data_IF_718923066305
#
_entry.id   IF_718923066305
#
_cell.length_a   1.000
_cell.length_b   1.000
_cell.length_c   1.000
_cell.angle_alpha   90.00
_cell.angle_beta   90.00
_cell.angle_gamma   90.00
#
_symmetry.space_group_name_H-M   'P 1'
#
loop_
_entity.id
_entity.type
_entity.pdbx_description
1 polymer ?
#
# COMPACT_ATOMS: atom_id res chain seq x y z
N UNK A 1 4.85 -21.90 -27.59
CA UNK A 1 4.54 -20.30 -27.56
C UNK A 1 5.91 -19.74 -26.51
N UNK A 2 7.13 -19.18 -27.25
CA UNK A 2 7.72 -18.51 -26.19
C UNK A 2 8.07 -17.13 -26.53
N UNK A 3 7.43 -16.77 -27.95
CA UNK A 3 7.62 -15.18 -28.57
C UNK A 3 7.08 -14.04 -27.13
N UNK A 4 5.50 -14.81 -27.18
CA UNK A 4 4.62 -13.56 -26.54
C UNK A 4 5.20 -12.91 -25.14
N UNK A 5 6.16 -14.05 -24.26
CA UNK A 5 6.21 -13.60 -23.22
C UNK A 5 7.87 -12.35 -23.23
N UNK A 6 8.40 -12.58 -24.23
CA UNK A 6 9.74 -11.97 -24.43
C UNK A 6 9.56 -10.43 -25.35
N UNK A 7 8.59 -10.45 -25.44
CA UNK A 7 7.59 -9.32 -25.98
C UNK A 7 7.59 -8.40 -25.14
N UNK A 8 6.19 -8.81 -24.38
CA UNK A 8 5.78 -8.46 -22.89
C UNK A 8 6.97 -7.77 -21.82
N UNK A 9 8.04 -8.75 -21.57
CA UNK A 9 9.02 -8.42 -20.60
C UNK A 9 9.59 -7.17 -21.01
N UNK A 10 10.05 -7.04 -22.67
CA UNK A 10 10.79 -6.51 -23.33
C UNK A 10 9.70 -4.72 -23.20
N UNK A 11 8.72 -4.44 -23.72
CA UNK A 11 7.93 -3.71 -23.55
C UNK A 11 7.78 -3.21 -22.22
N UNK A 12 7.56 -4.23 -21.06
CA UNK A 12 7.64 -3.48 -19.75
C UNK A 12 8.94 -2.93 -19.51
N UNK A 13 10.24 -3.56 -19.71
CA UNK A 13 11.25 -2.92 -19.40
C UNK A 13 11.50 -1.61 -19.78
N UNK A 14 11.61 -1.46 -21.41
CA UNK A 14 10.89 -0.24 -22.02
C UNK A 14 10.67 0.74 -21.26
N UNK A 15 9.14 0.59 -20.70
CA UNK A 15 8.18 1.42 -20.00
C UNK A 15 8.73 2.03 -18.77
N UNK A 16 9.61 0.95 -17.99
CA UNK A 16 10.14 1.82 -16.69
C UNK A 16 11.05 2.14 -16.79
N UNK A 17 12.28 1.94 -17.95
CA UNK A 17 12.86 2.89 -18.31
C UNK A 17 12.87 4.18 -18.80
N UNK A 18 11.63 4.62 -19.82
CA UNK A 18 11.25 5.49 -19.61
C UNK A 18 10.74 6.23 -18.42
N UNK A 19 9.83 5.71 -17.60
CA UNK A 19 9.24 6.12 -16.43
C UNK A 19 10.82 6.66 -15.32
N UNK A 20 11.96 6.02 -15.42
CA UNK A 20 13.14 6.05 -14.66
C UNK A 20 13.86 7.25 -15.10
N UNK A 21 13.91 7.46 -16.43
CA UNK A 21 14.50 8.39 -17.32
C UNK A 21 13.87 9.95 -16.66
N UNK A 22 12.16 9.94 -17.08
CA UNK A 22 11.15 10.94 -16.66
C UNK A 22 11.20 11.78 -15.81
N UNK A 23 12.30 10.57 -14.47
CA UNK A 23 12.02 11.04 -12.94
C UNK A 23 13.08 11.81 -12.61
N UNK A 24 14.33 11.02 -13.18
CA UNK A 24 16.05 12.21 -13.25
C UNK A 24 15.79 12.98 -13.61
N UNK A 25 15.06 13.11 -14.64
CA UNK A 25 14.67 14.74 -15.54
C UNK A 25 14.51 15.54 -14.22
N UNK A 26 13.37 15.26 -13.92
CA UNK A 26 12.60 16.10 -12.51
C UNK A 26 13.30 16.48 -11.00
N UNK A 27 14.35 15.47 -11.22
CA UNK A 27 15.45 15.68 -9.82
C UNK A 27 16.51 16.48 -10.42
N UNK A 28 17.00 16.34 -11.38
CA UNK A 28 17.99 17.47 -11.99
C UNK A 28 17.85 18.38 -12.36
N UNK A 29 16.24 18.71 -12.69
CA UNK A 29 16.11 20.22 -13.35
C UNK A 29 15.81 20.76 -11.65
N UNK A 30 15.31 19.92 -10.67
CA UNK A 30 15.28 20.69 -9.37
C UNK A 30 16.45 21.49 -8.70
N UNK A 31 17.78 20.63 -9.00
CA UNK A 31 19.05 20.98 -8.29
C UNK A 31 19.74 21.91 -9.29
N UNK A 32 19.12 21.92 -10.82
CA UNK A 32 20.12 23.21 -11.73
C UNK A 32 19.21 24.34 -11.96
N UNK A 33 17.98 24.08 -11.31
CA UNK A 33 17.22 25.28 -11.19
C UNK A 33 17.59 26.43 -9.55
N UNK A 34 17.75 25.61 -8.51
CA UNK A 34 18.60 26.24 -7.75
C UNK A 34 19.87 26.53 -7.67
N UNK A 35 20.86 26.24 -8.63
CA UNK A 35 22.26 26.83 -9.35
C UNK A 35 22.37 27.80 -10.11
N UNK A 36 20.53 28.53 -10.54
CA UNK A 36 20.67 29.60 -11.00
C UNK A 36 20.56 31.18 -9.95
N UNK A 37 20.45 30.81 -8.81
CA UNK A 37 20.75 31.95 -7.98
C UNK A 37 22.37 32.16 -8.01
N UNK A 38 23.10 30.95 -7.89
CA UNK A 38 24.79 31.37 -7.27
C UNK A 38 24.90 31.13 -9.02
N UNK A 39 24.93 31.18 -9.85
CA UNK A 39 25.62 31.18 -11.27
C UNK A 39 24.61 31.91 -12.06
N UNK A 40 25.65 32.93 -13.19
CA UNK A 40 25.01 33.41 -13.95
C UNK A 40 24.94 32.69 -15.44
N UNK A 41 25.40 31.69 -15.70
CA UNK A 41 25.87 30.68 -16.45
C UNK A 41 24.60 29.80 -17.10
N UNK A 42 24.53 29.18 -18.27
CA UNK A 42 23.47 28.17 -18.80
C UNK A 42 24.35 26.80 -17.70
N UNK A 43 23.67 25.91 -16.96
CA UNK A 43 24.06 24.68 -16.41
C UNK A 43 23.02 23.95 -16.60
N UNK A 44 23.25 22.73 -16.79
CA UNK A 44 22.46 21.47 -17.45
C UNK A 44 23.08 20.10 -17.18
N UNK A 45 22.01 19.31 -17.75
CA UNK A 45 22.44 18.04 -18.06
C UNK A 45 22.12 17.27 -19.19
N UNK A 46 22.80 16.56 -20.16
CA UNK A 46 22.60 15.97 -20.67
C UNK A 46 22.51 14.23 -21.02
N UNK A 47 21.66 13.84 -21.30
CA UNK A 47 21.47 12.14 -21.27
C UNK A 47 22.64 11.50 -22.28
N UNK A 48 22.34 10.28 -22.55
CA UNK A 48 23.59 9.21 -23.62
C UNK A 48 23.40 9.49 -24.73
N UNK A 49 22.05 10.70 -25.18
CA UNK A 49 21.46 10.23 -26.64
C UNK A 49 21.62 11.56 -26.97
N UNK A 50 22.29 12.46 -26.11
CA UNK A 50 22.62 14.04 -26.36
C UNK A 50 21.32 14.86 -26.30
N UNK A 51 20.24 14.47 -25.55
CA UNK A 51 19.43 15.83 -25.40
C UNK A 51 19.32 16.41 -23.95
N UNK A 52 19.18 17.70 -23.82
CA UNK A 52 19.41 18.16 -22.66
C UNK A 52 17.99 17.83 -21.93
N UNK A 53 18.49 17.00 -20.70
CA UNK A 53 17.08 16.76 -20.01
C UNK A 53 16.68 17.36 -18.93
N UNK A 54 17.83 18.64 -18.37
CA UNK A 54 17.67 19.62 -17.62
C UNK A 54 18.64 20.88 -17.89
N UNK A 55 17.78 22.22 -17.47
CA UNK A 55 18.58 23.24 -17.61
C UNK A 55 18.41 24.43 -17.10
N UNK A 56 18.84 25.19 -16.21
CA UNK A 56 18.62 26.65 -15.49
C UNK A 56 17.90 27.32 -16.68
N UNK A 57 18.19 27.23 -18.21
CA UNK A 57 17.70 28.08 -18.73
C UNK A 57 16.60 26.85 -19.89
N UNK A 58 14.92 27.21 -19.90
CA UNK A 58 14.14 26.18 -19.76
C UNK A 58 14.07 26.05 -21.53
N UNK A 59 14.36 26.79 -22.61
CA UNK A 59 14.49 26.72 -24.19
C UNK A 59 15.70 25.66 -24.41
N UNK A 60 16.60 25.48 -23.18
CA UNK A 60 17.51 24.14 -23.92
C UNK A 60 16.73 22.68 -23.77
N UNK A 61 15.86 22.84 -22.73
CA UNK A 61 15.44 21.45 -22.84
C UNK A 61 14.95 20.93 -23.76
N UNK A 62 15.15 19.85 -23.96
CA UNK A 62 14.89 18.78 -25.29
C UNK A 62 15.95 18.96 -26.51
N UNK A 63 16.64 20.31 -26.64
CA UNK A 63 17.50 19.80 -27.80
C UNK A 63 18.29 18.89 -27.56
N UNK A 64 18.79 18.40 -29.08
CA UNK A 64 20.13 17.26 -29.05
C UNK A 64 21.41 18.17 -29.72
N UNK A 65 21.93 18.30 -28.72
CA UNK A 65 23.27 18.21 -28.82
C UNK A 65 24.25 17.44 -29.33
N UNK A 66 24.57 17.03 -30.53
CA UNK A 66 25.68 16.09 -30.97
C UNK A 66 27.02 15.93 -30.30
N UNK A 67 27.00 14.42 -30.16
CA UNK A 67 28.19 13.63 -30.23
C UNK A 67 28.30 13.20 -28.78
N UNK A 68 26.85 12.96 -27.79
CA UNK A 68 26.95 12.84 -26.04
C UNK A 68 28.17 10.97 -26.19
N UNK A 69 27.67 10.20 -26.72
CA UNK A 69 28.84 9.42 -26.78
C UNK A 69 30.33 9.63 -26.21
N UNK A 70 30.81 10.28 -27.47
CA UNK A 70 32.05 10.65 -26.96
C UNK A 70 32.50 11.78 -25.56
N UNK A 71 31.12 11.95 -25.15
CA UNK A 71 31.83 13.06 -24.12
C UNK A 71 30.99 12.03 -22.62
N UNK A 72 30.88 10.65 -22.83
CA UNK A 72 29.88 9.78 -22.32
C UNK A 72 31.08 8.98 -21.75
N UNK A 73 31.48 8.62 -22.35
CA UNK A 73 32.77 7.68 -22.80
C UNK A 73 34.10 8.57 -22.49
N UNK A 74 34.29 9.40 -21.99
CA UNK A 74 35.53 10.41 -21.37
C UNK A 74 35.90 9.46 -19.95
N UNK A 75 36.97 9.85 -19.88
CA UNK A 75 37.02 9.13 -18.02
C UNK A 75 36.49 10.07 -17.04
N UNK A 76 36.04 9.86 -15.79
CA UNK A 76 35.28 9.92 -15.28
C UNK A 76 35.45 11.24 -14.50
N UNK A 77 36.36 12.17 -14.44
CA UNK A 77 36.97 12.94 -13.62
C UNK A 77 37.28 14.20 -15.41
N UNK A 78 37.32 13.47 -16.44
CA UNK A 78 37.48 14.37 -17.55
C UNK A 78 36.50 15.54 -17.53
N UNK A 79 37.36 16.63 -17.59
CA UNK A 79 36.62 18.01 -18.44
C UNK A 79 36.74 17.86 -19.72
N UNK A 80 35.50 17.79 -20.70
CA UNK A 80 35.35 18.13 -21.66
C UNK A 80 34.84 19.04 -22.41
N UNK A 81 35.78 20.12 -23.08
CA UNK A 81 35.09 21.19 -23.62
C UNK A 81 34.86 21.30 -25.32
N UNK A 82 33.57 21.25 -25.50
CA UNK A 82 32.86 21.26 -26.96
C UNK A 82 31.93 22.37 -27.15
N UNK A 83 31.79 23.29 -28.08
CA UNK A 83 31.23 23.88 -28.37
C UNK A 83 30.93 25.26 -27.76
N UNK A 84 31.62 25.82 -26.98
CA UNK A 84 31.38 26.96 -26.03
C UNK A 84 30.59 26.18 -25.05
N UNK A 85 31.09 25.19 -24.60
CA UNK A 85 30.29 24.35 -23.21
C UNK A 85 31.60 23.30 -22.71
N UNK A 86 31.95 23.70 -21.39
CA UNK A 86 32.40 22.22 -20.64
C UNK A 86 31.28 21.14 -20.28
N UNK A 87 31.82 20.00 -20.30
CA UNK A 87 31.17 19.04 -19.76
C UNK A 87 32.01 18.12 -18.89
N UNK A 88 30.87 17.95 -17.88
CA UNK A 88 31.62 16.34 -16.90
C UNK A 88 30.67 15.29 -16.68
N UNK A 89 31.11 14.09 -16.91
CA UNK A 89 30.72 12.55 -16.89
C UNK A 89 29.91 12.78 -15.74
N UNK A 90 28.58 12.45 -15.37
CA UNK A 90 28.14 12.03 -13.79
C UNK A 90 28.53 10.43 -13.58
N UNK A 91 29.12 10.07 -12.22
CA UNK A 91 29.35 8.87 -11.85
C UNK A 91 28.29 8.14 -11.99
N UNK A 92 28.19 6.61 -13.09
CA UNK A 92 27.06 6.14 -13.09
C UNK A 92 27.55 4.46 -12.62
N UNK A 93 26.82 3.46 -12.14
CA UNK A 93 26.40 2.15 -11.95
C UNK A 93 27.81 1.57 -13.05
N UNK A 94 28.91 0.80 -12.68
CA UNK A 94 29.56 0.03 -13.15
C UNK A 94 30.52 0.79 -13.90
N UNK A 95 30.82 2.19 -13.68
CA UNK A 95 31.99 2.87 -14.57
C UNK A 95 31.52 3.56 -16.12
N UNK A 96 30.12 3.00 -16.23
CA UNK A 96 29.42 3.73 -17.51
C UNK A 96 28.66 4.55 -16.91
N UNK A 97 28.62 6.24 -17.76
CA UNK A 97 28.09 6.87 -17.35
C UNK A 97 27.03 7.39 -18.42
N UNK A 98 25.63 7.39 -17.31
CA UNK A 98 24.39 7.91 -18.23
C UNK A 98 24.13 9.12 -18.86
N UNK A 99 24.33 10.16 -17.78
CA UNK A 99 24.33 11.46 -17.73
C UNK A 99 25.61 12.14 -17.59
N UNK A 100 25.64 13.33 -18.57
CA UNK A 100 26.64 14.50 -18.10
C UNK A 100 26.63 16.13 -17.71
N UNK A 101 26.70 16.62 -17.07
CA UNK A 101 26.49 18.24 -16.33
C UNK A 101 27.49 18.78 -17.76
N UNK A 102 26.24 19.88 -17.72
CA UNK A 102 27.55 20.97 -19.00
C UNK A 102 27.31 22.35 -18.06
N UNK A 103 28.16 23.22 -18.31
CA UNK A 103 28.38 24.43 -18.00
C UNK A 103 28.53 25.53 -19.03
N UNK A 104 27.87 25.99 -19.48
CA UNK A 104 28.55 27.22 -20.53
C UNK A 104 29.71 28.27 -20.50
N UNK A 105 30.72 28.14 -21.40
CA UNK A 105 32.25 28.47 -21.04
C UNK A 105 32.95 27.70 -21.12
N UNK A 106 33.87 28.14 -21.97
CA UNK A 106 35.47 27.52 -21.95
C UNK A 106 36.66 27.86 -21.08
N UNK A 107 36.48 28.73 -20.00
CA UNK A 107 37.43 28.88 -19.29
C UNK A 107 37.26 28.32 -17.95
N UNK A 108 38.50 28.37 -16.75
CA UNK A 108 38.38 27.35 -15.66
C UNK A 108 37.39 28.02 -14.69
N UNK A 109 36.28 28.85 -15.34
CA UNK A 109 34.97 29.25 -14.40
C UNK A 109 33.99 27.91 -14.65
N UNK A 110 33.91 28.14 -16.10
CA UNK A 110 33.08 26.79 -16.77
C UNK A 110 33.35 25.79 -16.05
N UNK A 111 34.78 25.13 -15.78
CA UNK A 111 35.18 24.27 -15.85
C UNK A 111 35.07 23.54 -13.75
N UNK A 112 35.12 25.00 -13.53
CA UNK A 112 34.61 24.54 -11.51
C UNK A 112 33.44 24.37 -11.77
N UNK A 113 32.25 25.20 -12.07
CA UNK A 113 30.58 25.27 -12.42
C UNK A 113 30.49 23.89 -12.49
N UNK A 114 30.79 23.37 -13.79
CA UNK A 114 30.46 22.25 -13.99
C UNK A 114 30.98 21.02 -13.03
N UNK A 115 31.99 21.21 -11.97
CA UNK A 115 32.50 20.11 -11.25
C UNK A 115 31.59 20.54 -10.06
N UNK A 116 31.46 21.42 -9.74
CA UNK A 116 29.87 21.52 -8.83
C UNK A 116 28.83 21.03 -9.07
N UNK A 117 28.39 21.05 -10.07
CA UNK A 117 27.32 20.98 -10.28
C UNK A 117 27.11 19.21 -10.70
N UNK A 118 28.27 18.38 -11.23
CA UNK A 118 28.28 16.78 -11.10
C UNK A 118 28.16 16.45 -9.60
N UNK A 119 28.80 16.92 -8.37
CA UNK A 119 28.67 17.12 -7.34
C UNK A 119 27.28 16.48 -6.47
N UNK A 120 26.73 17.74 -6.96
CA UNK A 120 24.90 18.03 -6.20
C UNK A 120 23.76 17.29 -7.09
N UNK A 121 24.05 17.34 -8.42
CA UNK A 121 23.44 15.93 -9.19
C UNK A 121 23.76 15.06 -8.75
N UNK A 122 24.88 14.47 -8.54
CA UNK A 122 24.96 12.65 -8.08
C UNK A 122 24.89 12.36 -6.71
N UNK A 123 24.84 13.46 -5.81
CA UNK A 123 24.27 13.39 -4.34
C UNK A 123 22.59 13.45 -4.14
N UNK A 124 21.76 14.42 -5.49
CA UNK A 124 20.50 13.87 -5.40
C UNK A 124 20.01 12.93 -6.12
N UNK A 125 21.05 12.64 -7.21
CA UNK A 125 20.76 11.02 -8.02
C UNK A 125 20.95 9.74 -6.60
N UNK A 126 22.12 9.57 -5.78
CA UNK A 126 22.14 9.13 -4.76
C UNK A 126 21.45 8.78 -3.69
N UNK A 127 20.90 9.87 -3.78
CA UNK A 127 19.54 10.48 -2.45
C UNK A 127 18.58 9.68 -2.76
N UNK A 128 17.69 9.75 -3.98
CA UNK A 128 16.98 9.19 -4.68
C UNK A 128 17.09 7.72 -4.95
N UNK A 129 18.01 7.35 -5.57
CA UNK A 129 18.01 5.86 -5.72
C UNK A 129 18.14 4.82 -4.18
N UNK A 130 18.45 5.69 -3.09
CA UNK A 130 18.95 5.43 -1.63
C UNK A 130 17.28 4.78 -1.11
N UNK A 131 16.53 6.42 -1.40
CA UNK A 131 15.24 6.38 -1.04
C UNK A 131 14.08 5.25 -1.56
N UNK A 132 14.35 4.72 -3.11
CA UNK A 132 13.73 4.46 -3.34
C UNK A 132 14.01 3.04 -3.36
N UNK A 133 15.49 2.49 -2.75
CA UNK A 133 15.25 0.82 -2.80
C UNK A 133 14.75 0.84 -1.50
N UNK A 134 15.06 1.75 -0.27
CA UNK A 134 14.15 1.46 0.78
C UNK A 134 13.05 1.41 0.87
N UNK A 135 11.94 1.78 -0.28
CA UNK A 135 10.33 1.47 -0.69
C UNK A 135 10.70 0.16 -1.00
N UNK A 136 11.47 0.16 -2.23
CA UNK A 136 11.27 -1.21 -3.00
C UNK A 136 11.69 -2.34 -2.04
N UNK A 137 12.46 -2.36 -1.22
CA UNK A 137 12.92 -3.12 0.05
C UNK A 137 11.98 -3.69 1.03
N UNK A 138 11.25 -2.66 1.18
CA UNK A 138 10.17 -2.91 2.41
C UNK A 138 8.77 -3.40 1.20
N UNK A 139 8.67 -2.98 0.25
CA UNK A 139 7.55 -3.68 -0.40
C UNK A 139 8.25 -5.42 -0.74
N UNK A 140 8.89 -5.95 -1.08
CA UNK A 140 9.67 -7.20 -1.01
C UNK A 140 9.11 -7.41 -0.08
N UNK A 141 9.59 -6.99 0.98
CA UNK A 141 9.27 -7.70 2.71
C UNK A 141 7.76 -8.15 2.31
N UNK A 142 7.33 -7.18 2.07
CA UNK A 142 5.44 -6.96 2.29
C UNK A 142 4.81 -8.41 1.63
N UNK A 143 5.09 -8.34 0.29
CA UNK A 143 4.82 -9.31 -0.64
C UNK A 143 5.78 -10.69 -0.56
N UNK A 144 6.49 -10.99 0.47
CA UNK A 144 7.45 -12.15 0.62
C UNK A 144 8.22 -12.88 -0.10
N UNK A 145 8.71 -11.62 -1.34
CA UNK A 145 9.42 -11.80 -2.14
C UNK A 145 11.37 -11.66 -1.77
N UNK A 146 11.19 -11.43 -0.74
CA UNK A 146 13.07 -11.37 -0.01
C UNK A 146 12.98 -12.42 0.98
N UNK A 147 14.17 -13.36 1.53
CA UNK A 147 14.28 -14.66 1.96
C UNK A 147 14.36 -14.14 3.50
N UNK A 148 14.03 -14.46 4.76
CA UNK A 148 13.94 -13.70 5.63
C UNK A 148 15.38 -13.65 6.28
N UNK A 149 16.41 -14.83 6.09
CA UNK A 149 17.90 -14.28 6.19
C UNK A 149 18.41 -13.12 5.61
N UNK A 150 17.91 -13.16 4.28
CA UNK A 150 18.48 -11.82 3.65
C UNK A 150 17.78 -10.53 4.12
N UNK A 151 16.95 -10.43 4.63
CA UNK A 151 16.02 -9.36 5.04
C UNK A 151 17.03 -8.33 6.13
N UNK A 152 17.89 -9.04 7.22
CA UNK A 152 18.38 -8.12 8.14
C UNK A 152 20.28 -7.69 7.22
N UNK A 153 20.87 -8.49 6.30
CA UNK A 153 21.64 -8.07 5.69
C UNK A 153 21.44 -6.72 4.92
N UNK A 154 19.99 -6.90 3.93
CA UNK A 154 19.98 -5.76 3.48
C UNK A 154 19.45 -4.37 3.79
N UNK A 155 18.74 -4.71 5.26
CA UNK A 155 18.02 -3.55 5.48
C UNK A 155 19.62 -3.13 6.76
N UNK A 156 20.97 -3.70 6.52
CA UNK A 156 22.18 -3.09 7.43
C UNK A 156 22.81 -2.35 5.87
N UNK A 157 22.86 -2.93 5.02
CA UNK A 157 23.07 -2.24 3.26
C UNK A 157 22.42 -0.79 3.27
N UNK A 158 20.84 -0.34 3.40
CA UNK A 158 20.33 0.28 3.30
C UNK A 158 19.95 1.85 4.55
N UNK A 159 20.99 1.09 5.57
CA UNK A 159 20.98 1.47 7.00
C UNK A 159 19.21 1.95 7.31
N UNK A 160 18.90 0.70 7.57
CA UNK A 160 17.53 0.90 7.47
C UNK A 160 17.12 0.21 8.93
N UNK A 161 16.31 0.60 10.29
CA UNK A 161 16.06 0.57 11.43
C UNK A 161 15.23 -0.62 11.39
N UNK A 162 15.92 -2.11 11.57
CA UNK A 162 15.52 -3.33 11.93
C UNK A 162 14.43 -3.45 12.99
N UNK A 163 14.63 -2.54 14.17
CA UNK A 163 14.44 -2.78 15.31
C UNK A 163 13.46 -1.58 15.57
N UNK A 164 12.00 -1.59 15.44
CA UNK A 164 10.98 -0.01 15.75
C UNK A 164 9.94 -1.00 15.53
N UNK A 165 8.72 -0.12 16.80
CA UNK A 165 6.84 -0.24 15.89
C UNK A 165 6.92 0.34 15.07
N UNK A 166 6.12 -0.66 14.00
CA UNK A 166 5.38 -0.07 13.07
C UNK A 166 4.49 -1.00 13.20
N UNK A 167 3.08 -0.58 12.22
CA UNK A 167 2.22 -0.80 11.60
C UNK A 167 2.19 -0.67 10.53
N UNK A 168 1.21 -2.00 9.75
CA UNK A 168 0.49 -1.64 8.10
C UNK A 168 -0.77 -1.02 7.60
N UNK A 169 -1.34 -0.90 7.48
CA UNK A 169 -2.30 -0.07 6.82
C UNK A 169 -2.88 -0.34 5.43
N UNK A 170 -3.26 -1.34 5.60
CA UNK A 170 -3.46 -1.35 3.68
C UNK A 170 -5.25 -1.00 3.30
N UNK A 171 -5.04 0.04 2.28
CA UNK A 171 -6.00 0.69 2.00
C UNK A 171 -6.37 0.09 0.25
N UNK A 172 -7.99 -0.44 0.36
CA UNK A 172 -8.13 -0.65 -0.76
C UNK A 172 -9.37 -0.20 -1.40
N UNK A 173 -8.95 0.58 -2.68
CA UNK A 173 -9.85 1.32 -3.13
C UNK A 173 -11.62 0.87 -3.34
N UNK A 174 -12.84 1.03 -3.99
CA UNK A 174 -13.59 0.68 -4.17
C UNK A 174 -13.90 1.18 -5.83
N UNK A 175 -14.22 0.56 -6.38
CA UNK A 175 -14.67 1.03 -7.90
C UNK A 175 -13.19 1.24 -8.84
N UNK A 176 -12.85 2.18 -9.67
CA UNK A 176 -12.27 2.43 -10.65
C UNK A 176 -11.19 2.97 -9.87
N UNK A 177 -10.18 2.60 -9.41
CA UNK A 177 -8.70 2.90 -9.17
C UNK A 177 -8.06 4.07 -9.35
N UNK A 178 -7.65 5.22 -8.61
CA UNK A 178 -7.07 6.43 -8.90
C UNK A 178 -5.55 6.05 -8.38
N UNK A 179 -4.43 6.24 -9.41
CA UNK A 179 -3.09 6.29 -8.81
C UNK A 179 -2.71 7.35 -8.02
N UNK A 180 -3.41 8.39 -7.84
CA UNK A 180 -3.34 9.66 -7.14
C UNK A 180 -3.40 9.72 -5.76
N UNK A 181 -4.40 8.34 -5.66
CA UNK A 181 -4.58 7.89 -4.46
C UNK A 181 -3.27 7.92 -3.34
N UNK A 182 -1.91 7.51 -4.13
CA UNK A 182 -0.77 7.26 -3.49
C UNK A 182 0.12 8.54 -3.17
N UNK A 183 0.11 9.34 -4.20
CA UNK A 183 0.15 11.36 -3.79
C UNK A 183 -0.40 11.90 -2.28
N UNK A 184 -1.69 11.05 -2.33
CA UNK A 184 -2.46 12.31 -0.92
C UNK A 184 -2.09 11.33 0.08
N UNK A 185 -2.00 10.03 0.03
CA UNK A 185 -1.32 8.99 1.19
C UNK A 185 -0.28 9.58 1.57
N UNK A 186 0.88 9.75 0.81
CA UNK A 186 2.04 10.24 0.78
C UNK A 186 2.39 11.74 1.51
N UNK A 187 1.89 12.80 1.01
CA UNK A 187 1.35 13.74 1.24
C UNK A 187 1.13 14.14 2.39
N UNK A 188 0.27 13.21 2.97
CA UNK A 188 0.09 13.15 4.59
C UNK A 188 1.29 12.67 5.30
N UNK A 189 2.12 12.29 4.67
CA UNK A 189 3.28 11.44 5.60
C UNK A 189 4.37 11.55 4.97
N UNK A 190 5.00 13.46 5.16
CA UNK A 190 6.35 13.55 4.26
C UNK A 190 7.78 12.84 5.09
N UNK A 191 7.53 12.40 5.95
CA UNK A 191 8.82 11.47 6.82
C UNK A 191 9.06 10.23 5.83
N UNK A 192 9.86 10.33 4.64
CA UNK A 192 9.98 9.05 3.41
C UNK A 192 11.16 8.30 4.40
N UNK A 193 11.62 9.13 5.66
CA UNK A 193 12.54 7.97 5.67
C UNK A 193 12.23 6.88 6.66
N UNK A 194 11.23 7.07 7.41
CA UNK A 194 10.48 5.97 8.35
C UNK A 194 9.18 5.25 8.32
N UNK A 195 8.64 6.42 6.97
CA UNK A 195 6.97 5.95 6.79
C UNK A 195 7.01 5.45 5.15
N UNK A 196 6.44 4.88 4.48
CA UNK A 196 6.46 4.27 3.44
C UNK A 196 4.70 3.59 2.62
N UNK A 197 4.97 4.43 2.17
CA UNK A 197 3.56 4.28 1.02
C UNK A 197 3.38 3.91 -0.09
N UNK A 198 3.16 2.49 -0.66
CA UNK A 198 3.38 1.60 -1.14
C UNK A 198 1.92 1.36 -2.05
N UNK A 199 2.34 1.02 -3.91
CA UNK A 199 1.45 1.05 -4.73
C UNK A 199 1.82 -0.66 -4.53
N UNK A 200 0.71 -1.34 -4.03
CA UNK A 200 0.77 -2.81 -4.22
C UNK A 200 -0.13 -3.34 -5.60
N UNK A 201 -0.83 -2.95 -6.14
CA UNK A 201 -1.84 -2.98 -6.80
C UNK A 201 -2.21 -2.33 -7.14
N UNK A 202 -3.22 -2.29 -8.75
CA UNK A 202 -3.86 -0.97 -9.29
C UNK A 202 -4.60 -0.66 -7.92
N UNK A 203 -5.79 -1.02 -6.77
CA UNK A 203 -6.47 -1.05 -6.27
C UNK A 203 -6.39 -0.85 -5.04
N UNK A 204 -5.12 -1.35 -4.93
CA UNK A 204 -4.30 -1.14 -3.16
C UNK A 204 -3.08 -0.45 -2.64
N UNK A 205 -2.78 0.38 -1.90
CA UNK A 205 -2.21 1.03 -1.05
C UNK A 205 -1.52 0.78 -0.04
N UNK A 206 -0.70 0.13 0.20
CA UNK A 206 0.09 0.06 1.69
C UNK A 206 1.10 1.59 2.51
N UNK A 207 0.43 1.40 3.57
CA UNK A 207 1.24 2.43 4.42
C UNK A 207 1.80 1.64 5.35
N UNK A 208 2.80 1.66 5.66
CA UNK A 208 3.91 1.30 6.52
C UNK A 208 4.07 2.51 7.77
N UNK A 209 3.53 2.64 8.37
CA UNK A 209 3.67 3.29 9.42
C UNK A 209 4.88 3.48 10.20
N UNK A 210 5.77 4.28 10.56
CA UNK A 210 6.42 4.15 12.09
C UNK A 210 5.85 4.55 13.03
N UNK A 211 6.06 4.05 14.40
CA UNK A 211 5.57 4.07 15.07
C UNK A 211 6.64 4.85 16.58
N UNK A 212 5.91 5.69 17.82
CA UNK A 212 6.57 5.88 18.81
C UNK A 212 6.57 4.54 19.85
N UNK A 213 7.22 4.10 21.15
CA UNK A 213 7.57 2.96 21.65
C UNK A 213 6.27 2.69 22.33
N UNK A 214 5.65 3.79 22.69
CA UNK A 214 4.03 3.17 23.61
C UNK A 214 2.75 3.32 22.78
N UNK A 215 3.04 3.22 20.98
CA UNK A 215 1.94 3.78 20.41
C UNK A 215 0.78 2.14 20.97
N UNK A 216 -0.60 2.38 20.66
CA UNK A 216 -0.81 1.32 20.80
C UNK A 216 -2.77 1.38 19.45
N UNK A 217 -2.97 0.56 19.33
CA UNK A 217 -3.92 0.11 18.08
C UNK A 217 -4.78 1.05 17.65
N UNK A 218 -5.25 2.25 18.77
CA UNK A 218 -6.22 3.14 18.39
C UNK A 218 -5.42 4.40 17.74
N UNK A 219 -3.94 4.80 17.90
CA UNK A 219 -3.43 5.54 16.99
C UNK A 219 -3.42 4.84 15.92
N UNK A 220 -3.45 3.57 15.38
CA UNK A 220 -3.13 3.21 14.63
C UNK A 220 -4.24 3.38 13.61
N UNK A 221 -5.64 3.19 14.26
CA UNK A 221 -7.02 3.52 13.70
C UNK A 221 -7.44 4.83 13.54
N UNK A 222 -6.74 5.80 14.67
CA UNK A 222 -6.68 7.59 13.90
C UNK A 222 -6.23 7.47 12.89
N UNK A 223 -5.16 6.97 12.25
CA UNK A 223 -4.25 7.28 11.33
C UNK A 223 -4.89 6.56 10.07
N UNK A 224 -5.40 5.63 10.06
CA UNK A 224 -6.47 5.05 9.11
C UNK A 224 -7.62 6.00 9.02
N UNK A 225 -8.31 6.48 10.05
CA UNK A 225 -9.12 7.15 9.48
C UNK A 225 -8.88 8.13 9.25
N UNK A 226 -7.81 9.25 9.50
CA UNK A 226 -7.07 10.74 8.86
C UNK A 226 -6.91 10.01 7.34
N UNK A 227 -6.35 8.69 6.64
CA UNK A 227 -6.03 8.58 5.65
C UNK A 227 -7.30 8.45 4.39
N UNK A 228 -8.59 7.42 5.26
CA UNK A 228 -9.44 7.81 4.60
C UNK A 228 -10.24 9.12 4.47
N UNK A 229 -10.42 10.00 5.26
CA UNK A 229 -10.87 10.94 5.09
C UNK A 229 -10.30 11.84 4.23
N UNK A 230 -9.16 11.76 3.98
CA UNK A 230 -8.58 12.51 3.08
C UNK A 230 -8.50 12.09 1.67
N UNK A 231 -8.52 10.70 1.38
CA UNK A 231 -8.81 10.17 0.40
C UNK A 231 -10.29 10.19 -0.21
N UNK A 232 -11.49 10.26 0.57
CA UNK A 232 -12.36 10.77 0.50
C UNK A 232 -12.93 12.17 0.02
N UNK A 233 -11.92 13.19 0.95
CA UNK A 233 -12.29 14.69 0.65
C UNK A 233 -11.50 14.91 -0.63
N UNK A 234 -10.32 14.49 -1.30
CA UNK A 234 -9.85 15.30 -2.04
C UNK A 234 -9.88 14.33 -3.39
N UNK A 235 -10.33 12.85 -3.56
CA UNK A 235 -10.39 12.17 -4.65
C UNK A 235 -12.02 11.67 -4.77
N UNK A 236 -12.93 12.40 -3.89
CA UNK A 236 -13.99 11.45 -3.58
C UNK A 236 -14.16 9.90 -3.50
N UNK A 237 -13.42 9.50 -3.62
CA UNK A 237 -13.45 7.38 -3.70
C UNK A 237 -13.33 7.00 -2.36
N UNK A 238 -13.88 5.77 -2.60
CA UNK A 238 -14.46 4.97 -1.66
C UNK A 238 -13.20 4.05 -0.85
N UNK A 239 -13.07 3.99 0.00
CA UNK A 239 -12.10 2.75 0.55
C UNK A 239 -12.64 1.54 1.43
N UNK A 240 -11.90 0.76 1.59
CA UNK A 240 -12.23 0.14 2.45
C UNK A 240 -10.58 -0.17 3.36
N UNK A 241 -10.51 -0.08 4.68
CA UNK A 241 -9.18 0.18 5.23
C UNK A 241 -8.73 -1.18 6.02
N UNK A 242 -8.22 -1.61 5.87
CA UNK A 242 -7.56 -2.88 6.57
C UNK A 242 -6.38 -2.64 7.53
N UNK A 243 -5.95 -2.87 8.74
CA UNK A 243 -5.20 -2.42 9.75
C UNK A 243 -4.74 -3.90 10.65
N UNK A 244 -3.17 -3.77 10.38
CA UNK A 244 -2.73 -5.32 10.76
C UNK A 244 -1.99 -4.69 12.39
N UNK A 245 -1.55 -5.91 13.11
CA UNK A 245 -1.41 -5.56 14.49
C UNK A 245 0.39 -4.91 14.23
N UNK A 246 0.73 -4.03 15.31
CA UNK A 246 1.83 -3.58 15.46
C UNK A 246 2.76 -4.62 15.72
N UNK A 247 4.06 -4.48 14.73
CA UNK A 247 5.03 -5.24 14.81
C UNK A 247 6.35 -4.44 15.41
N UNK A 248 7.21 -5.16 16.17
CA UNK A 248 8.60 -4.40 16.75
C UNK A 248 9.89 -4.56 15.56
N UNK A 249 10.10 -5.52 14.85
CA UNK A 249 10.93 -6.10 13.27
C UNK A 249 10.49 -5.92 12.39
N UNK A 250 11.31 -5.55 11.42
CA UNK A 250 11.23 -5.16 10.00
C UNK A 250 10.35 -6.91 9.28
N UNK A 251 11.35 -8.14 9.48
CA UNK A 251 10.81 -9.17 9.63
C UNK A 251 9.29 -9.76 9.27
N UNK A 252 8.72 -8.85 10.75
CA UNK A 252 7.28 -9.24 10.73
C UNK A 252 6.12 -8.58 10.01
N UNK A 253 6.74 -7.68 9.22
CA UNK A 253 5.99 -7.14 8.50
C UNK A 253 5.05 -7.84 7.47
N UNK A 254 5.60 -8.43 6.73
CA UNK A 254 4.85 -9.40 5.75
C UNK A 254 3.85 -9.89 6.92
N UNK A 255 3.81 -10.64 7.83
CA UNK A 255 2.69 -11.11 8.57
C UNK A 255 1.33 -9.89 8.84
N UNK A 256 2.23 -8.61 9.61
CA UNK A 256 1.28 -7.46 9.56
C UNK A 256 0.18 -7.14 8.34
N UNK A 257 0.98 -7.25 7.05
CA UNK A 257 0.43 -6.79 6.00
C UNK A 257 -0.87 -8.00 5.85
N UNK A 258 -0.47 -9.11 5.85
CA UNK A 258 -1.76 -10.27 5.49
C UNK A 258 -2.64 -10.14 6.26
N UNK A 259 -2.39 -10.02 7.91
CA UNK A 259 -3.44 -9.46 9.09
C UNK A 259 -4.28 -8.50 8.16
N UNK A 260 -4.07 -7.13 7.56
CA UNK A 260 -4.24 -6.13 6.92
C UNK A 260 -5.53 -6.60 6.15
N UNK A 261 -4.84 -7.39 4.94
CA UNK A 261 -5.83 -8.05 4.25
C UNK A 261 -6.71 -8.88 4.54
N UNK A 262 -6.48 -10.04 4.97
CA UNK A 262 -7.42 -10.96 6.47
C UNK A 262 -8.48 -10.00 7.26
N UNK A 263 -7.87 -8.68 7.50
CA UNK A 263 -9.41 -7.80 8.17
C UNK A 263 -10.16 -7.41 7.30
N UNK A 264 -9.47 -6.83 5.91
CA UNK A 264 -10.45 -6.65 4.79
C UNK A 264 -11.47 -7.56 4.44
N UNK A 265 -10.91 -8.43 3.90
CA UNK A 265 -11.36 -9.85 4.03
C UNK A 265 -12.66 -10.26 4.81
N UNK A 266 -12.05 -10.44 5.99
CA UNK A 266 -13.09 -10.55 6.98
C UNK A 266 -14.47 -9.67 7.12
N UNK A 267 -13.77 -8.45 6.70
CA UNK A 267 -14.63 -7.40 7.18
C UNK A 267 -15.72 -7.27 6.21
N UNK A 268 -15.43 -7.84 4.84
CA UNK A 268 -15.88 -7.41 3.85
C UNK A 268 -17.46 -8.61 4.08
N UNK A 269 -16.96 -9.95 4.56
CA UNK A 269 -18.25 -10.91 4.90
C UNK A 269 -19.34 -10.77 6.32
N UNK A 270 -18.46 -10.15 7.26
CA UNK A 270 -19.00 -10.29 8.41
C UNK A 270 -19.48 -9.06 9.37
N UNK A 271 -18.81 -8.16 9.11
CA UNK A 271 -19.13 -6.74 9.29
C UNK A 271 -18.82 -5.51 7.69
N UNK A 272 -19.75 -5.61 7.02
CA UNK A 272 -20.18 -4.51 5.82
C UNK A 272 -20.34 -3.07 6.11
N UNK A 273 -20.91 -2.63 7.47
CA UNK A 273 -20.95 -1.36 7.41
C UNK A 273 -19.49 -0.23 7.38
N UNK A 274 -18.74 -1.42 7.97
CA UNK A 274 -17.52 -0.92 8.54
C UNK A 274 -16.25 -0.65 7.49
N UNK A 275 -15.83 0.56 7.00
CA UNK A 275 -14.82 0.76 6.68
C UNK A 275 -13.16 0.74 6.78
N UNK A 276 -13.37 1.07 7.86
CA UNK A 276 -12.20 0.56 8.64
C UNK A 276 -12.19 -0.41 9.89
N UNK A 277 -11.30 -1.30 9.14
CA UNK A 277 -11.74 -3.04 9.82
C UNK A 277 -9.94 -3.49 10.39
N UNK A 278 -9.74 -3.41 11.88
CA UNK A 278 -8.68 -4.01 12.59
C UNK A 278 -8.66 -5.40 12.75
N UNK A 279 -7.39 -6.10 12.56
CA UNK A 279 -7.34 -7.18 11.96
C UNK A 279 -7.30 -8.10 14.19
N UNK A 280 -7.21 -7.34 15.00
CA UNK A 280 -7.47 -7.81 16.53
C UNK A 280 -9.02 -7.41 16.83
N UNK A 281 -9.85 -7.12 15.65
CA UNK A 281 -11.34 -7.25 16.69
C UNK A 281 -11.78 -8.08 16.16
N UNK A 282 -10.86 -8.85 15.17
CA UNK A 282 -12.27 -9.31 14.04
C UNK A 282 -12.99 -10.85 14.75
N UNK A 283 -12.22 -10.65 16.31
CA UNK A 283 -12.97 -11.60 17.06
C UNK A 283 -13.01 -13.50 16.32
N UNK A 284 -14.51 -14.03 16.02
CA UNK A 284 -14.50 -15.36 15.91
C UNK A 284 -14.62 -15.62 14.13
N UNK A 285 -14.95 -14.04 13.77
CA UNK A 285 -15.23 -13.97 12.44
C UNK A 285 -13.27 -14.92 11.04
N UNK A 286 -12.75 -14.25 12.11
CA UNK A 286 -11.35 -14.80 11.40
C UNK A 286 -11.14 -16.43 11.04
N UNK A 287 -11.51 -16.61 12.79
CA UNK A 287 -11.81 -18.07 12.93
C UNK A 287 -12.17 -18.86 11.68
N UNK A 288 -13.75 -18.89 10.93
CA UNK A 288 -14.71 -19.15 10.46
C UNK A 288 -13.60 -18.41 8.72
N UNK A 289 -12.76 -17.97 8.61
CA UNK A 289 -12.85 -17.42 7.37
C UNK A 289 -11.85 -18.27 7.07
N UNK A 290 -10.88 -19.18 8.00
CA UNK A 290 -9.95 -20.37 7.70
C UNK A 290 -10.38 -21.27 7.74
N UNK A 291 -11.69 -21.43 7.92
CA UNK A 291 -12.17 -23.61 8.08
C UNK A 291 -12.39 -23.59 6.50
N UNK A 292 -12.18 -24.63 6.24
CA UNK A 292 -12.12 -25.63 4.95
C UNK A 292 -14.09 -24.96 4.89
N UNK A 293 -14.39 -24.84 3.65
CA UNK A 293 -16.23 -24.77 3.08
C UNK A 293 -16.92 -25.91 3.21
N UNK A 294 -16.24 -27.61 3.73
CA UNK A 294 -16.69 -28.67 3.11
C UNK A 294 -17.11 -28.76 4.69
N UNK A 295 -16.18 -28.36 5.56
CA UNK A 295 -16.29 -28.45 7.47
C UNK A 295 -17.37 -27.57 8.09
N UNK A 296 -17.38 -26.21 7.18
CA UNK A 296 -18.85 -25.29 7.18
C UNK A 296 -20.16 -25.87 6.82
N UNK A 297 -20.11 -26.97 5.64
CA UNK A 297 -21.82 -27.14 5.27
C UNK A 297 -21.69 -28.57 6.41
N UNK A 298 -20.61 -29.22 6.54
CA UNK A 298 -21.21 -30.07 7.61
C UNK A 298 -21.65 -29.77 8.62
N UNK A 299 -20.86 -28.75 9.27
CA UNK A 299 -21.57 -27.93 10.89
C UNK A 299 -22.66 -27.40 10.62
N UNK A 300 -23.17 -26.89 9.20
CA UNK A 300 -24.38 -26.34 8.82
C UNK A 300 -25.56 -27.54 9.01
N UNK A 301 -25.23 -28.73 8.37
CA UNK A 301 -26.23 -29.73 8.48
C UNK A 301 -26.67 -30.40 9.30
N UNK A 302 -25.31 -30.21 10.32
CA UNK A 302 -25.52 -30.82 11.97
C UNK A 302 -26.67 -30.37 12.66
N UNK A 303 -26.14 -28.90 12.48
CA UNK A 303 -26.84 -27.87 13.49
C UNK A 303 -28.14 -27.96 13.41
N UNK A 304 -28.64 -27.50 11.66
CA UNK A 304 -29.87 -27.61 10.99
C UNK A 304 -30.71 -28.75 10.42
N UNK A 305 -30.41 -30.06 11.70
CA UNK A 305 -31.23 -30.99 11.04
C UNK A 305 -32.50 -31.53 10.37
N UNK A 306 -33.47 -30.81 10.80
CA UNK A 306 -34.72 -30.66 10.36
C UNK A 306 -35.17 -29.43 9.46
N UNK A 307 -34.64 -28.79 9.39
CA UNK A 307 -35.11 -27.45 8.47
C UNK A 307 -33.80 -26.38 8.33
N UNK A 308 -33.19 -26.19 7.03
CA UNK A 308 -32.50 -25.49 7.06
C UNK A 308 -32.24 -24.63 7.32
N UNK A 309 -31.61 -23.68 7.65
CA UNK A 309 -31.31 -22.37 7.95
C UNK A 309 -32.51 -21.01 6.91
N UNK A 310 -32.02 -21.72 5.63
CA UNK A 310 -32.90 -20.65 4.52
C UNK A 310 -34.31 -20.78 4.49
N UNK A 311 -34.62 -21.75 5.44
CA UNK A 311 -36.27 -21.68 5.60
C UNK A 311 -36.44 -20.38 6.90
N UNK A 312 -35.74 -19.82 7.41
CA UNK A 312 -36.06 -18.26 8.18
C UNK A 312 -36.24 -17.58 7.22
N UNK A 313 -37.33 -17.09 7.40
CA UNK A 313 -37.87 -15.73 7.30
C UNK A 313 -37.16 -14.21 7.33
N UNK A 314 -36.93 -13.40 6.73
CA UNK A 314 -36.28 -11.72 6.92
C UNK A 314 -36.55 -11.16 8.16
N UNK A 315 -38.15 -11.60 8.73
CA UNK A 315 -38.86 -10.93 10.21
C UNK A 315 -37.91 -11.85 11.26
N UNK A 316 -38.11 -12.87 11.02
CA UNK A 316 -36.97 -13.82 11.68
C UNK A 316 -36.00 -13.74 11.91
N UNK A 317 -34.79 -13.40 10.96
CA UNK A 317 -33.56 -13.31 11.24
C UNK A 317 -32.91 -11.76 11.87
N UNK A 318 -34.04 -10.96 11.09
CA UNK A 318 -33.94 -9.68 11.83
C UNK A 318 -34.08 -9.81 13.27
N UNK A 319 -35.19 -10.19 13.57
CA UNK A 319 -35.47 -10.36 15.40
C UNK A 319 -33.75 -11.30 16.20
N UNK A 320 -33.64 -12.38 15.30
CA UNK A 320 -32.71 -13.30 15.82
C UNK A 320 -31.03 -12.07 15.86
N UNK A 321 -30.91 -11.63 14.95
CA UNK A 321 -29.76 -10.26 15.09
C UNK A 321 -30.02 -9.33 16.16
N UNK A 322 -31.32 -8.85 16.49
CA UNK A 322 -31.48 -7.85 16.74
C UNK A 322 -31.60 -8.27 18.70
N UNK A 323 -31.59 -9.89 18.76
CA UNK A 323 -31.66 -10.31 20.35
C UNK A 323 -29.95 -10.47 20.13
N UNK A 324 -29.66 -10.51 19.41
CA UNK A 324 -27.71 -10.95 19.63
C UNK A 324 -27.24 -9.65 19.50
N UNK A 325 -27.58 -8.50 19.46
CA UNK A 325 -27.17 -6.95 19.17
C UNK A 325 -27.08 -6.35 20.77
N UNK A 326 -28.21 -7.21 21.65
CA UNK A 326 -28.33 -6.73 22.72
C UNK A 326 -28.72 -7.80 23.74
N UNK A 327 -27.48 -8.51 23.44
CA UNK A 327 -26.39 -9.54 24.67
C UNK A 327 -27.61 -10.43 25.34
N UNK A 328 -28.73 -11.06 24.11
CA UNK A 328 -29.78 -11.47 25.05
C UNK A 328 -30.61 -11.29 25.61
N UNK A 329 -30.71 -9.96 25.51
CA UNK A 329 -31.87 -9.43 26.78
C UNK A 329 -33.21 -9.32 26.20
N UNK A 330 -34.17 -10.13 26.56
CA UNK A 330 -35.75 -10.18 26.60
C UNK A 330 -35.94 -8.56 26.57
N UNK A 331 -36.07 -8.00 27.30
CA UNK A 331 -36.75 -6.58 27.55
C UNK A 331 -36.36 -5.73 26.16
N UNK A 332 -34.69 -5.60 26.55
CA UNK A 332 -34.33 -4.61 25.61
C UNK A 332 -34.28 -4.64 24.18
N UNK A 333 -34.02 -6.16 23.82
CA UNK A 333 -34.72 -6.54 22.28
C UNK A 333 -36.15 -5.99 21.66
N UNK A 334 -37.13 -6.29 22.94
CA UNK A 334 -38.22 -6.11 22.91
C UNK A 334 -38.63 -4.46 22.78
N UNK A 335 -37.78 -3.73 23.62
CA UNK A 335 -38.01 -2.21 23.23
C UNK A 335 -37.12 -1.88 22.09
N UNK A 336 -36.33 -2.11 21.26
CA UNK A 336 -35.55 -1.68 20.03
C UNK A 336 -36.22 -2.29 19.18
N UNK A 337 -37.16 -3.48 19.40
CA UNK A 337 -37.84 -3.84 18.03
C UNK A 337 -39.05 -3.01 18.13
N UNK A 338 -39.96 -2.85 19.21
CA UNK A 338 -40.96 -2.09 19.41
C UNK A 338 -42.12 -2.45 19.38
N UNK A 339 -41.67 -3.80 19.81
CA UNK A 339 -43.18 -4.91 20.38
C UNK A 339 -43.13 -5.06 21.70
N UNK A 340 -44.33 -5.54 22.46
CA UNK A 340 -44.54 -6.08 23.62
C UNK A 340 -43.61 -7.46 23.78
N UNK A 341 -42.44 -7.77 25.45
CA UNK A 341 -42.12 -8.45 25.72
C UNK A 341 -42.40 -9.65 25.27
N UNK A 342 -43.98 -10.52 25.40
CA UNK A 342 -44.67 -11.64 25.25
C UNK A 342 -44.54 -11.96 24.02
N UNK A 343 -44.89 -10.84 22.95
CA UNK A 343 -44.37 -10.88 21.49
C UNK A 343 -43.31 -11.69 20.89
N UNK A 344 -42.10 -10.56 21.54
CA UNK A 344 -40.70 -11.65 21.60
C UNK A 344 -40.52 -12.45 21.95
N UNK A 345 -41.10 -13.30 23.40
CA UNK A 345 -40.75 -14.54 23.54
C UNK A 345 -41.26 -15.60 22.69
N UNK A 346 -42.64 -15.08 22.23
CA UNK A 346 -43.38 -16.47 21.35
C UNK A 346 -42.58 -16.16 20.06
N UNK A 347 -41.75 -15.28 19.69
CA UNK A 347 -40.94 -15.29 18.53
C UNK A 347 -39.81 -16.10 18.61
N UNK A 348 -38.85 -15.57 19.62
CA UNK A 348 -37.88 -16.52 20.21
C UNK A 348 -38.49 -18.21 20.69
N UNK A 349 -39.64 -18.82 21.09
CA UNK A 349 -40.55 -19.92 20.74
C UNK A 349 -41.01 -20.79 19.49
N UNK A 350 -40.66 -19.71 18.36
CA UNK A 350 -40.93 -20.11 17.30
C UNK A 350 -40.16 -20.65 16.53
N UNK A 351 -39.02 -19.96 17.26
CA UNK A 351 -37.69 -20.19 16.19
C UNK A 351 -37.02 -21.53 17.13
N UNK A 352 -37.41 -21.44 18.39
CA UNK A 352 -37.09 -23.02 18.96
C UNK A 352 -37.71 -23.71 17.94
N UNK A 353 -38.98 -23.87 17.93
CA UNK A 353 -39.76 -25.06 16.95
C UNK A 353 -39.07 -25.20 15.59
N UNK A 354 -38.91 -24.13 15.02
CA UNK A 354 -38.23 -24.24 13.77
C UNK A 354 -36.80 -24.58 13.59
N UNK A 355 -36.28 -24.53 14.45
CA UNK A 355 -34.36 -24.87 14.46
C UNK A 355 -33.77 -25.67 15.51
N UNK A 356 -34.59 -26.01 16.45
CA UNK A 356 -34.34 -26.78 17.91
C UNK A 356 -33.93 -25.97 18.65
N UNK A 357 -33.30 -24.93 18.26
CA UNK A 357 -32.28 -24.54 19.06
C UNK A 357 -33.02 -23.16 20.24
N UNK A 358 -32.65 -23.37 21.58
CA UNK A 358 -33.54 -22.38 22.28
C UNK A 358 -32.20 -20.91 22.28
N UNK A 359 -32.58 -20.02 21.94
CA UNK A 359 -31.70 -18.09 21.69
C UNK A 359 -31.61 -18.03 23.07
N UNK A 360 -32.35 -18.42 24.40
CA UNK A 360 -32.34 -17.85 25.57
C UNK A 360 -30.94 -18.44 26.31
N UNK A 361 -30.91 -20.37 26.14
CA UNK A 361 -29.88 -21.43 26.32
C UNK A 361 -28.62 -20.69 25.74
N UNK A 362 -27.57 -20.36 26.14
CA UNK A 362 -26.51 -19.62 26.20
C UNK A 362 -25.52 -20.67 25.10
N UNK A 363 -25.19 -22.02 25.44
CA UNK A 363 -25.04 -23.03 24.32
C UNK A 363 -25.44 -22.69 22.95
N UNK A 364 -27.04 -23.07 23.11
CA UNK A 364 -27.60 -23.23 21.78
C UNK A 364 -27.22 -21.67 20.94
N UNK A 365 -27.90 -20.41 21.84
CA UNK A 365 -27.33 -19.27 20.98
C UNK A 365 -25.92 -18.88 20.54
N UNK A 366 -25.02 -19.50 21.21
CA UNK A 366 -23.09 -19.82 20.51
C UNK A 366 -23.38 -20.61 19.34
N UNK A 367 -23.92 -21.49 19.69
CA UNK A 367 -24.31 -22.59 18.39
C UNK A 367 -25.25 -22.02 17.14
N UNK A 368 -26.14 -21.10 17.05
CA UNK A 368 -26.54 -20.45 16.56
C UNK A 368 -26.25 -19.44 15.72
N UNK A 369 -25.11 -18.03 16.95
CA UNK A 369 -24.48 -17.84 16.01
C UNK A 369 -23.18 -17.69 15.39
N UNK A 370 -22.70 -18.78 15.58
CA UNK A 370 -21.75 -19.70 14.37
C UNK A 370 -22.07 -19.95 13.53
N UNK A 371 -23.33 -20.53 13.31
CA UNK A 371 -24.24 -21.10 12.33
C UNK A 371 -24.27 -19.74 11.44
N UNK A 372 -25.03 -18.94 11.94
CA UNK A 372 -25.05 -17.88 10.75
C UNK A 372 -24.18 -17.05 9.89
N UNK A 373 -22.84 -17.03 10.95
CA UNK A 373 -21.65 -16.34 10.89
C UNK A 373 -20.99 -17.40 9.30
N UNK A 374 -21.18 -19.05 9.64
CA UNK A 374 -20.66 -20.21 8.69
C UNK A 374 -21.72 -19.73 7.27
N UNK A 375 -22.86 -19.16 7.70
CA UNK A 375 -23.27 -19.46 6.21
C UNK A 375 -23.43 -17.95 5.69
N UNK A 376 -22.93 -16.51 6.22
CA UNK A 376 -22.59 -15.45 5.43
C UNK A 376 -21.09 -16.28 5.00
N UNK A 377 -20.70 -17.06 5.53
CA UNK A 377 -19.00 -16.90 4.94
C UNK A 377 -19.18 -18.19 3.40
N UNK A 378 -19.99 -18.85 3.54
CA UNK A 378 -20.07 -19.75 2.30
C UNK A 378 -20.85 -19.36 1.61
N UNK A 379 -22.14 -18.17 1.74
CA UNK A 379 -22.20 -17.05 0.61
C UNK A 379 -21.48 -16.75 -0.21
N UNK A 380 -20.74 -15.85 0.93
CA UNK A 380 -19.72 -15.07 0.54
C UNK A 380 -18.71 -15.97 -1.17
N UNK A 381 -18.34 -17.18 -0.26
CA UNK A 381 -17.74 -18.26 -1.52
C UNK A 381 -18.31 -18.21 -2.61
N UNK A 382 -19.52 -17.92 -2.71
CA UNK A 382 -20.65 -18.61 -4.52
C UNK A 382 -21.18 -20.07 -3.55
N UNK A 383 -21.36 -20.54 -2.49
CA UNK A 383 -22.44 -21.82 -2.44
C UNK A 383 -23.22 -21.02 -1.92
N UNK A 384 -24.18 -21.64 -2.12
CA UNK A 384 -25.51 -22.02 -2.21
C UNK A 384 -25.59 -23.03 -1.07
N UNK A 385 -26.12 -23.26 0.64
CA UNK A 385 -26.12 -24.24 1.30
C UNK A 385 -27.57 -24.70 1.20
#
# INVERSE_FOLDING_TARGET
>A
MPLGRKLCDAALSAAAEKGENAMFSRIFQSVVLQMKDCCDRAVGVIDEQGTVVACNELSCIGEKWGNAAALLAAEQDALVVNNGFTFKPLPGWNGQSDYAAFARGEDERAALVCSMAVIALNGAKTYYEEKNDKATFVKNILCDNILLGDIYVRAKELHFLSEAPRAVILIRQLGAPDVSAVDVVSSLYPDKQSDFVLSISETDVALVKHLGDNADIREVQKIAQNVQEALTRELGIKTVVGVGTIVGHIRDLARTYKEAQVAIDVGKVFDTERSIISYENLGIGRLIYQLPTTLCEMFLREVFKKNPIDALDQETLFTINKFFENNLNVSETARKLFVHRNTLVYRLEKIKKLTGLDLREFDDAITFKVALMVKKYLVSRGIES
#
